data_IF_514317845143
#
_entry.id   IF_514317845143
#
_cell.length_a   1.000
_cell.length_b   1.000
_cell.length_c   1.000
_cell.angle_alpha   90.00
_cell.angle_beta   90.00
_cell.angle_gamma   90.00
#
_symmetry.space_group_name_H-M   'P 1'
#
loop_
_entity.id
_entity.type
_entity.pdbx_description
1 polymer ?
#
# COMPACT_ATOMS: atom_id res chain seq x y z
N UNK A 1 -3.76 1.59 -27.91
CA UNK A 1 -4.54 2.30 -27.14
C UNK A 1 -3.65 2.04 -25.88
N UNK A 2 -3.43 3.29 -24.91
CA UNK A 2 -2.34 3.13 -23.66
C UNK A 2 -2.87 2.93 -22.83
N UNK A 3 -2.47 1.48 -22.09
CA UNK A 3 -3.22 1.04 -20.71
C UNK A 3 -3.66 2.05 -19.84
N UNK A 4 -2.66 3.45 -19.48
CA UNK A 4 -2.83 4.07 -18.17
C UNK A 4 -4.07 4.61 -19.00
N UNK A 5 -4.11 5.28 -20.25
CA UNK A 5 -5.49 6.04 -21.03
C UNK A 5 -6.42 5.15 -20.38
N UNK A 6 -6.49 3.69 -20.90
CA UNK A 6 -7.88 3.19 -20.67
C UNK A 6 -8.63 3.19 -19.58
N UNK A 7 -7.38 3.30 -18.21
CA UNK A 7 -8.23 3.53 -16.97
C UNK A 7 -8.59 4.34 -16.56
N UNK A 8 -7.90 5.61 -17.29
CA UNK A 8 -8.51 6.72 -16.98
C UNK A 8 -9.71 7.46 -17.77
N UNK A 9 -10.33 6.72 -18.46
CA UNK A 9 -11.56 6.50 -19.44
C UNK A 9 -12.29 6.18 -18.74
N UNK A 10 -12.23 4.85 -17.74
CA UNK A 10 -12.61 4.47 -17.18
C UNK A 10 -12.69 4.79 -15.96
N UNK A 11 -12.63 5.40 -15.11
CA UNK A 11 -13.21 6.63 -14.23
C UNK A 11 -11.93 6.72 -13.45
N UNK A 12 -10.57 5.69 -13.54
CA UNK A 12 -9.69 6.05 -12.35
C UNK A 12 -8.78 7.34 -12.44
N UNK A 13 -8.68 7.42 -11.47
CA UNK A 13 -7.79 8.90 -10.82
C UNK A 13 -6.59 9.04 -10.08
N UNK A 14 -6.23 7.69 -9.81
CA UNK A 14 -4.95 7.23 -9.26
C UNK A 14 -3.99 6.70 -10.22
N UNK A 15 -2.81 6.58 -9.96
CA UNK A 15 -1.95 5.36 -10.38
C UNK A 15 -1.10 4.85 -9.14
N UNK A 16 -1.35 3.59 -8.47
CA UNK A 16 -0.41 2.67 -7.21
C UNK A 16 0.93 2.20 -8.12
N UNK A 17 2.33 3.27 -7.69
CA UNK A 17 3.76 2.76 -9.18
C UNK A 17 4.76 1.92 -7.47
N UNK A 18 4.79 0.07 -7.63
CA UNK A 18 5.94 -0.01 -6.68
C UNK A 18 7.26 0.32 -7.42
N UNK A 19 8.53 0.13 -6.39
CA UNK A 19 9.96 0.39 -6.86
C UNK A 19 10.33 -0.26 -5.79
N UNK A 20 11.42 -0.72 -6.51
CA UNK A 20 12.31 -1.89 -5.78
C UNK A 20 13.83 -1.49 -5.73
N UNK A 21 14.45 -2.07 -4.76
CA UNK A 21 16.10 -1.11 -4.55
C UNK A 21 16.91 -1.62 -5.55
N UNK A 22 16.44 -2.76 -5.94
CA UNK A 22 17.47 -2.84 -7.40
C UNK A 22 16.24 -3.82 -8.28
N UNK A 23 16.73 -4.49 -9.34
CA UNK A 23 16.21 -5.28 -10.99
C UNK A 23 15.39 -4.36 -11.41
N UNK A 24 14.01 -5.13 -11.93
CA UNK A 24 13.38 -4.15 -12.92
C UNK A 24 12.16 -2.70 -12.51
N UNK A 25 12.42 -3.07 -11.65
CA UNK A 25 10.80 -2.27 -10.98
C UNK A 25 11.74 -0.91 -10.62
N UNK A 26 12.81 0.17 -11.23
CA UNK A 26 13.34 0.69 -11.30
C UNK A 26 12.55 2.32 -10.93
N UNK A 27 13.36 3.52 -10.02
CA UNK A 27 12.76 4.91 -10.11
C UNK A 27 12.81 5.12 -11.42
N UNK A 28 13.54 5.12 -12.21
CA UNK A 28 12.98 5.87 -13.92
C UNK A 28 12.05 5.08 -14.08
N UNK A 29 12.12 3.94 -14.39
CA UNK A 29 10.72 2.91 -14.78
C UNK A 29 9.48 3.93 -13.77
N UNK A 30 8.88 3.68 -12.99
CA UNK A 30 8.14 4.54 -12.36
C UNK A 30 7.87 6.37 -11.98
N UNK A 31 8.88 6.76 -12.28
CA UNK A 31 9.10 8.17 -13.02
C UNK A 31 8.64 8.34 -14.79
N UNK A 32 9.14 7.17 -15.17
CA UNK A 32 8.38 7.15 -16.72
C UNK A 32 6.61 7.15 -16.91
N UNK A 33 6.27 6.13 -16.21
CA UNK A 33 4.84 6.31 -15.96
C UNK A 33 3.93 6.90 -15.06
N UNK A 34 4.87 7.66 -14.03
CA UNK A 34 4.53 8.88 -13.33
C UNK A 34 3.86 9.60 -14.46
N UNK A 35 5.12 10.11 -15.40
CA UNK A 35 4.77 11.41 -16.60
C UNK A 35 3.90 11.18 -17.42
N UNK A 36 3.32 9.62 -17.43
CA UNK A 36 2.18 9.05 -18.37
C UNK A 36 0.80 9.60 -17.59
N UNK A 37 0.54 9.20 -16.34
CA UNK A 37 -0.44 9.09 -15.29
C UNK A 37 -0.58 10.70 -15.47
N UNK A 38 0.38 11.84 -14.69
CA UNK A 38 0.25 12.95 -14.68
C UNK A 38 -0.40 14.24 -15.63
N UNK A 39 0.13 13.37 -16.94
CA UNK A 39 -0.25 13.84 -18.27
C UNK A 39 -1.83 13.34 -18.60
N UNK A 40 -2.19 12.92 -17.56
CA UNK A 40 -3.70 12.41 -17.45
C UNK A 40 -4.54 13.18 -16.69
N UNK A 41 -3.80 13.75 -16.19
CA UNK A 41 -4.86 14.13 -14.18
C UNK A 41 -4.58 13.46 -13.86
N UNK A 42 -4.25 12.62 -13.36
CA UNK A 42 -3.62 11.31 -11.98
C UNK A 42 -3.10 11.59 -11.49
N UNK A 43 -3.52 10.98 -9.93
CA UNK A 43 -2.62 10.97 -8.82
C UNK A 43 -1.61 9.82 -8.73
N UNK A 44 -0.44 10.47 -7.53
CA UNK A 44 0.42 9.56 -7.70
C UNK A 44 0.73 8.67 -6.14
N UNK A 45 0.68 7.31 -5.98
CA UNK A 45 0.95 6.92 -5.22
C UNK A 45 1.90 6.12 -4.96
N UNK A 46 2.82 6.08 -4.51
CA UNK A 46 4.22 5.78 -4.91
C UNK A 46 4.58 4.04 -3.22
N UNK A 47 5.20 3.30 -3.87
CA UNK A 47 5.00 2.11 -3.11
C UNK A 47 6.25 1.58 -3.20
N UNK A 48 7.34 2.23 -2.45
CA UNK A 48 8.65 1.29 -2.48
C UNK A 48 8.27 -0.12 -1.54
N UNK A 49 8.62 -0.76 -1.75
CA UNK A 49 9.04 -2.55 -1.48
C UNK A 49 10.39 -2.74 -0.45
N UNK A 50 11.12 -1.45 0.17
CA UNK A 50 12.23 -1.08 0.48
C UNK A 50 13.26 -2.73 0.58
N UNK A 51 13.27 -3.57 -0.65
CA UNK A 51 13.57 -4.52 -1.02
C UNK A 51 14.45 -4.47 -2.68
N UNK A 52 14.83 -5.70 -3.18
CA UNK A 52 15.61 -5.88 -4.06
C UNK A 52 14.78 -6.83 -4.90
N UNK A 53 13.57 -7.32 -4.45
CA UNK A 53 12.43 -7.90 -5.34
C UNK A 53 11.28 -7.77 -4.13
N UNK A 54 10.35 -8.14 -4.69
CA UNK A 54 8.94 -8.55 -3.86
C UNK A 54 9.18 -8.53 -2.23
N UNK A 55 8.37 -7.56 -1.65
CA UNK A 55 8.30 -7.83 -0.52
C UNK A 55 6.55 -8.04 -0.15
N UNK A 56 6.27 -8.91 0.46
CA UNK A 56 4.92 -9.37 1.09
C UNK A 56 4.92 -9.77 3.07
N UNK A 57 4.04 -9.98 2.92
CA UNK A 57 3.70 -10.83 4.67
C UNK A 57 4.77 -11.90 5.01
N UNK A 58 5.57 -12.47 4.07
CA UNK A 58 6.52 -13.87 4.03
C UNK A 58 7.90 -13.38 3.70
N UNK A 59 7.88 -12.44 2.99
CA UNK A 59 9.34 -11.84 2.32
C UNK A 59 9.63 -10.34 2.59
N UNK A 60 10.39 -10.01 3.80
CA UNK A 60 10.87 -8.66 3.87
C UNK A 60 12.17 -8.16 4.26
N UNK A 61 12.76 -8.89 3.01
CA UNK A 61 14.57 -8.83 3.41
C UNK A 61 14.98 -8.10 3.01
N UNK A 62 15.86 -7.42 3.99
CA UNK A 62 17.02 -6.32 3.76
C UNK A 62 17.67 -6.38 2.34
N UNK A 63 17.48 -5.21 1.41
CA UNK A 63 18.49 -4.88 0.31
C UNK A 63 19.32 -5.81 0.57
N UNK A 64 20.30 -5.85 -0.36
CA UNK A 64 21.74 -6.61 -0.38
C UNK A 64 23.14 -5.69 -0.18
N UNK A 65 22.64 -4.16 -0.36
CA UNK A 65 23.62 -3.15 -0.35
C UNK A 65 23.20 -2.55 1.01
N UNK A 66 22.21 -2.36 1.64
CA UNK A 66 21.85 -1.63 3.38
C UNK A 66 22.43 -2.31 4.40
N UNK A 67 23.17 -1.30 5.40
CA UNK A 67 23.04 -2.31 6.40
C UNK A 67 22.18 -3.18 7.05
N UNK A 68 22.62 -3.47 8.16
CA UNK A 68 21.85 -5.11 8.97
C UNK A 68 21.81 -5.12 10.16
N UNK A 69 22.22 -3.57 10.76
CA UNK A 69 22.06 -3.09 12.25
C UNK A 69 20.66 -2.16 11.96
N UNK A 70 20.15 -1.54 13.28
CA UNK A 70 18.68 -0.61 13.17
C UNK A 70 19.43 0.75 13.25
N UNK A 71 20.30 1.18 13.72
CA UNK A 71 20.95 2.71 13.15
C UNK A 71 21.10 2.77 11.87
N UNK A 72 21.75 1.47 11.00
CA UNK A 72 22.08 1.94 10.05
C UNK A 72 20.99 2.25 9.37
N UNK A 73 19.80 0.96 9.62
CA UNK A 73 18.52 1.27 8.51
C UNK A 73 17.98 2.37 8.56
N UNK A 74 18.04 2.66 9.90
CA UNK A 74 17.32 4.11 9.89
C UNK A 74 17.87 5.13 8.88
N UNK A 75 19.09 4.94 9.35
CA UNK A 75 19.64 6.11 8.26
C UNK A 75 19.20 5.86 6.92
N UNK A 76 19.63 5.13 6.55
CA UNK A 76 19.08 4.12 5.09
C UNK A 76 18.09 4.09 4.80
N UNK A 77 16.89 3.95 5.43
CA UNK A 77 15.58 3.92 4.72
C UNK A 77 15.13 5.55 4.87
N UNK A 78 15.45 6.47 5.52
CA UNK A 78 15.23 7.61 5.69
C UNK A 78 16.01 8.29 4.35
N UNK A 79 17.42 7.80 3.95
CA UNK A 79 18.30 8.94 2.63
C UNK A 79 17.60 8.43 1.42
N UNK A 80 17.18 6.71 1.93
CA UNK A 80 16.60 6.28 0.24
C UNK A 80 15.09 6.78 0.17
N UNK A 81 14.69 7.14 0.79
CA UNK A 81 13.23 7.65 1.05
C UNK A 81 13.16 9.23 0.20
N UNK A 82 13.64 9.90 1.26
CA UNK A 82 13.92 11.86 0.27
C UNK A 82 14.83 11.58 -0.46
N UNK A 83 15.61 10.34 -1.37
CA UNK A 83 15.92 10.55 -2.56
C UNK A 83 14.82 10.24 -3.68
N UNK A 84 14.27 9.17 -3.27
CA UNK A 84 13.09 8.45 -3.94
C UNK A 84 12.24 10.10 -4.34
N UNK A 85 11.38 10.32 -3.10
CA UNK A 85 10.68 11.44 -3.49
C UNK A 85 11.00 12.63 -4.04
N UNK A 86 12.48 12.98 -4.06
CA UNK A 86 12.95 14.39 -4.36
C UNK A 86 13.12 13.81 -5.76
N UNK A 87 13.76 13.00 -6.76
CA UNK A 87 13.55 12.54 -7.91
C UNK A 87 12.60 12.34 -8.49
N UNK A 88 11.50 12.10 -7.96
CA UNK A 88 9.62 12.65 -8.68
C UNK A 88 9.72 14.10 -8.83
N UNK A 89 9.73 14.86 -7.55
CA UNK A 89 9.54 16.00 -7.72
C UNK A 89 10.49 16.63 -8.42
N UNK A 90 11.82 16.89 -8.90
CA UNK A 90 12.79 16.96 -9.70
C UNK A 90 12.34 16.76 -11.46
N UNK A 91 11.84 15.73 -11.47
CA UNK A 91 10.88 15.36 -12.38
C UNK A 91 10.07 15.67 -13.07
N UNK A 92 9.29 16.73 -12.01
CA UNK A 92 8.29 17.56 -12.46
C UNK A 92 6.80 16.59 -12.18
N UNK A 93 7.01 15.29 -11.55
CA UNK A 93 5.56 14.10 -11.51
C UNK A 93 5.64 14.43 -9.39
N UNK A 94 5.31 15.06 -8.89
CA UNK A 94 5.53 15.12 -7.46
C UNK A 94 4.74 13.62 -6.85
N UNK A 95 4.94 13.09 -6.08
CA UNK A 95 4.25 12.04 -5.44
C UNK A 95 2.95 13.05 -4.61
N UNK A 96 2.05 12.29 -4.29
CA UNK A 96 0.59 12.53 -3.60
C UNK A 96 0.60 11.89 -2.80
N UNK A 97 1.41 10.66 -2.77
CA UNK A 97 0.96 9.05 -1.12
C UNK A 97 2.13 8.60 -1.55
N UNK A 98 3.06 8.23 -0.54
CA UNK A 98 3.76 7.00 -0.51
C UNK A 98 3.54 6.73 0.54
N UNK A 99 3.49 5.34 0.43
CA UNK A 99 3.54 3.74 1.29
C UNK A 99 4.95 3.31 1.87
N UNK A 100 5.18 3.48 3.32
CA UNK A 100 6.64 3.20 4.07
C UNK A 100 6.16 1.60 4.24
N UNK A 101 6.82 1.17 3.04
CA UNK A 101 6.79 -0.67 2.89
C UNK A 101 5.46 -1.07 2.30
N UNK A 102 5.46 -2.46 1.94
CA UNK A 102 4.64 -3.06 1.44
C UNK A 102 4.05 -4.06 2.32
N UNK A 103 2.80 -4.58 2.42
CA UNK A 103 2.05 -5.56 3.43
C UNK A 103 2.98 -5.65 4.68
N UNK A 104 3.52 -5.36 5.44
CA UNK A 104 4.34 -5.19 6.72
C UNK A 104 3.75 -5.35 7.75
N UNK A 105 2.62 -5.96 8.05
CA UNK A 105 1.86 -6.89 9.02
C UNK A 105 3.28 -7.31 10.30
N UNK A 106 3.89 -8.13 9.07
CA UNK A 106 5.09 -8.68 9.95
C UNK A 106 6.11 -8.28 10.08
N UNK A 107 6.19 -7.23 10.06
CA UNK A 107 7.62 -6.42 9.93
C UNK A 107 7.82 -5.77 8.24
N UNK A 108 9.15 -5.24 8.58
CA UNK A 108 10.19 -4.82 7.27
C UNK A 108 11.37 -4.85 7.50
N UNK A 109 12.18 -4.94 6.50
CA UNK A 109 13.69 -5.14 6.62
C UNK A 109 13.99 -6.61 7.65
N UNK A 110 13.55 -7.66 6.88
CA UNK A 110 14.22 -8.31 8.25
C UNK A 110 15.51 -9.11 8.19
N UNK A 111 15.96 -9.61 9.02
CA UNK A 111 14.83 -9.70 10.70
C UNK A 111 15.29 -7.97 11.26
N UNK A 112 16.03 -7.39 11.51
CA UNK A 112 15.86 -6.05 12.47
C UNK A 112 14.37 -5.70 12.78
N UNK A 113 13.87 -5.49 11.83
CA UNK A 113 12.23 -4.93 11.40
C UNK A 113 11.51 -6.03 11.80
N UNK A 114 11.49 -7.37 12.16
CA UNK A 114 10.84 -8.61 11.89
C UNK A 114 10.11 -8.12 13.83
N UNK A 115 8.28 -8.20 13.32
CA UNK A 115 7.45 -8.46 14.56
C UNK A 115 8.22 -9.71 15.29
N UNK A 116 8.36 -9.75 16.92
CA UNK A 116 7.43 -8.62 17.14
C UNK A 116 8.81 -7.48 17.74
N UNK A 117 9.27 -7.13 16.70
CA UNK A 117 10.56 -5.83 17.13
C UNK A 117 10.29 -4.58 17.42
N UNK A 118 8.69 -4.42 18.02
CA UNK A 118 7.53 -3.24 17.53
C UNK A 118 8.51 -1.90 18.04
N UNK A 119 9.57 -1.16 18.65
CA UNK A 119 10.38 -0.71 19.05
C UNK A 119 10.86 -0.48 17.66
N UNK A 120 11.65 -1.56 16.86
CA UNK A 120 12.73 -1.37 15.50
C UNK A 120 11.65 -1.05 14.37
N UNK A 121 10.17 -1.33 14.38
CA UNK A 121 9.51 -1.34 13.23
C UNK A 121 8.78 0.30 13.22
N UNK A 122 8.54 0.70 14.25
CA UNK A 122 7.76 2.13 14.85
C UNK A 122 9.58 3.30 14.30
N UNK A 123 10.42 2.80 14.68
CA UNK A 123 11.07 3.73 14.22
C UNK A 123 11.78 3.94 12.65
N UNK A 124 11.76 2.39 12.40
CA UNK A 124 12.23 2.19 10.56
C UNK A 124 10.95 3.34 9.99
N UNK A 125 9.63 2.96 10.26
CA UNK A 125 8.43 3.24 9.43
C UNK A 125 8.64 4.84 9.44
N UNK A 126 9.02 5.98 11.03
CA UNK A 126 8.95 7.25 11.39
C UNK A 126 10.03 7.60 10.39
N UNK A 127 11.29 6.84 10.21
CA UNK A 127 12.40 7.43 9.47
C UNK A 127 12.52 7.40 8.06
N UNK A 128 11.25 6.65 7.35
CA UNK A 128 11.10 6.43 6.43
C UNK A 128 9.83 7.49 5.92
N UNK A 129 9.13 7.95 7.19
CA UNK A 129 8.39 9.03 7.21
C UNK A 129 8.52 10.51 6.85
N UNK A 130 9.90 10.45 7.38
CA UNK A 130 10.34 11.69 7.73
C UNK A 130 11.58 11.98 6.43
N UNK A 131 12.21 10.58 5.82
CA UNK A 131 12.70 11.02 4.43
C UNK A 131 11.52 11.03 3.49
N UNK A 132 10.33 11.13 3.15
CA UNK A 132 9.36 11.32 2.57
C UNK A 132 9.02 12.82 2.26
N UNK A 133 8.71 13.58 3.66
CA UNK A 133 8.58 14.81 4.12
C UNK A 133 9.95 15.62 3.65
N UNK A 134 11.24 15.28 3.80
CA UNK A 134 12.19 16.39 3.68
C UNK A 134 12.62 15.87 1.63
N UNK A 135 11.89 14.96 1.39
CA UNK A 135 11.97 14.81 -0.32
C UNK A 135 11.66 15.93 -0.94
N UNK A 136 10.18 16.15 -0.40
CA UNK A 136 9.56 17.59 -0.99
C UNK A 136 9.08 18.14 0.05
N UNK A 137 9.94 19.01 0.75
CA UNK A 137 9.15 20.16 1.82
C UNK A 137 8.14 21.25 1.52
N UNK A 138 7.92 21.70 -0.22
CA UNK A 138 7.37 22.56 -0.24
C UNK A 138 5.69 21.79 -0.47
N UNK A 139 5.88 20.50 -0.79
CA UNK A 139 4.57 19.90 -1.49
C UNK A 139 5.00 18.07 -0.86
N UNK A 140 4.59 18.06 0.69
CA UNK A 140 5.75 16.71 1.19
C UNK A 140 3.97 15.95 0.65
N UNK A 141 4.47 14.34 0.37
CA UNK A 141 3.59 13.46 0.46
C UNK A 141 2.74 13.00 1.53
N UNK A 142 1.70 12.71 1.23
CA UNK A 142 0.59 12.11 2.83
C UNK A 142 1.63 10.45 2.96
N UNK A 143 1.71 10.07 4.15
CA UNK A 143 2.08 8.82 4.51
C UNK A 143 0.93 7.83 4.39
N UNK A 144 1.06 6.73 4.16
CA UNK A 144 0.55 5.54 4.16
C UNK A 144 1.49 4.47 4.76
N UNK A 145 1.02 3.46 5.61
CA UNK A 145 1.16 2.37 5.69
C UNK A 145 0.45 1.21 5.31
N UNK A 146 0.46 0.68 5.06
CA UNK A 146 0.28 -0.75 4.37
C UNK A 146 0.17 -1.55 4.78
N UNK A 147 -0.80 -2.78 5.21
CA UNK A 147 -1.17 -4.38 5.69
C UNK A 147 -1.68 -5.14 4.82
N UNK A 148 -1.46 -6.73 5.14
CA UNK A 148 -2.23 -7.27 4.34
C UNK A 148 -3.33 -7.65 5.23
N UNK A 149 -4.24 -8.26 4.79
CA UNK A 149 -5.41 -8.87 5.55
C UNK A 149 -5.91 -7.77 6.31
N UNK A 150 -6.83 -7.26 5.27
CA UNK A 150 -7.89 -5.88 5.98
C UNK A 150 -9.30 -6.26 6.17
N UNK A 151 -9.32 -7.74 5.97
CA UNK A 151 -10.23 -8.27 6.48
C UNK A 151 -10.40 -8.73 8.05
N UNK A 152 -9.21 -9.22 8.40
CA UNK A 152 -8.57 -9.38 9.62
C UNK A 152 -8.33 -8.64 10.74
N UNK A 153 -9.69 -8.23 11.63
CA UNK A 153 -9.24 -7.19 12.40
C UNK A 153 -8.32 -7.19 13.37
N UNK A 154 -8.71 -8.90 14.49
CA UNK A 154 -7.30 -9.16 15.25
C UNK A 154 -6.04 -8.66 14.75
N UNK A 155 -5.85 -8.97 13.42
CA UNK A 155 -4.36 -8.71 12.56
C UNK A 155 -4.23 -7.66 12.73
N UNK A 156 -5.43 -6.59 12.02
CA UNK A 156 -4.73 -5.22 12.30
C UNK A 156 -4.43 -3.76 13.07
N UNK A 157 -5.73 -4.96 14.33
CA UNK A 157 -5.71 -4.10 15.65
C UNK A 157 -4.43 -4.53 16.58
N UNK A 158 -3.53 -6.01 15.89
CA UNK A 158 -2.35 -6.34 16.69
C UNK A 158 -1.13 -5.24 16.27
N UNK A 159 -1.62 -5.21 15.21
CA UNK A 159 -0.03 -4.28 14.43
C UNK A 159 0.03 -2.78 15.02
N UNK A 160 -1.55 -2.30 14.83
CA UNK A 160 -1.77 -0.92 14.96
C UNK A 160 -1.35 -0.19 16.15
N UNK A 161 -2.32 -1.28 17.75
CA UNK A 161 -1.96 -1.46 18.83
C UNK A 161 -0.66 -1.34 19.45
N UNK A 162 0.58 -2.03 19.07
CA UNK A 162 1.48 -2.70 18.95
C UNK A 162 2.71 -1.16 18.14
N UNK A 163 2.61 -0.88 17.43
CA UNK A 163 3.38 0.25 16.66
C UNK A 163 3.10 1.75 17.29
N UNK A 164 2.01 2.09 17.68
CA UNK A 164 1.52 3.73 18.05
C UNK A 164 2.22 3.78 19.43
N UNK A 165 2.18 2.90 20.38
CA UNK A 165 2.72 2.76 21.79
C UNK A 165 4.22 3.10 21.70
N UNK A 166 5.12 2.59 20.55
CA UNK A 166 6.24 2.69 20.55
C UNK A 166 6.76 4.25 20.82
N UNK A 167 5.82 5.34 20.28
CA UNK A 167 6.50 6.90 20.23
C UNK A 167 7.40 7.12 19.27
N UNK A 168 7.55 6.06 18.54
CA UNK A 168 8.92 6.95 16.91
C UNK A 168 7.36 7.48 15.97
N UNK A 169 6.72 6.59 15.35
CA UNK A 169 5.64 6.79 14.25
C UNK A 169 4.22 6.95 15.37
N UNK A 170 3.72 7.69 15.45
CA UNK A 170 2.55 7.98 15.96
C UNK A 170 2.04 8.17 14.75
N UNK A 171 0.65 8.00 15.59
CA UNK A 171 -0.99 7.58 14.55
C UNK A 171 -1.02 9.30 13.69
N UNK A 172 -0.79 10.36 14.47
CA UNK A 172 -0.94 11.81 13.43
C UNK A 172 0.14 11.84 12.57
N UNK A 173 1.12 11.24 12.54
CA UNK A 173 2.25 11.08 11.23
C UNK A 173 1.61 9.81 10.35
N UNK A 174 0.53 9.29 10.46
CA UNK A 174 -0.11 8.74 9.41
C UNK A 174 -1.11 9.05 8.55
N UNK A 175 -1.11 9.79 7.45
CA UNK A 175 -2.27 10.01 6.97
C UNK A 175 -3.10 9.00 6.05
N UNK A 176 -2.77 8.09 6.01
CA UNK A 176 -3.84 6.77 5.71
C UNK A 176 -3.18 5.54 6.03
N UNK A 177 -4.33 4.73 6.68
CA UNK A 177 -4.21 3.45 7.07
C UNK A 177 -4.52 2.51 5.56
N UNK A 178 -3.49 2.05 4.60
CA UNK A 178 -3.16 0.90 3.28
C UNK A 178 -3.64 -0.78 3.93
N UNK A 179 -4.89 -0.77 3.55
CA UNK A 179 -5.46 -2.37 3.44
C UNK A 179 -5.22 -2.92 2.13
N UNK A 180 -4.65 -4.31 2.08
CA UNK A 180 -4.57 -5.14 1.23
C UNK A 180 -6.57 -5.90 1.34
N UNK A 181 -6.82 -6.17 0.19
CA UNK A 181 -8.33 -7.51 0.66
C UNK A 181 -8.14 -8.11 -0.97
N UNK A 182 -7.81 -9.32 -0.60
CA UNK A 182 -7.88 -10.25 -1.65
C UNK A 182 -8.88 -11.36 -0.88
N UNK A 183 -10.09 -12.19 -1.90
CA UNK A 183 -11.24 -13.07 -1.41
C UNK A 183 -10.95 -14.63 -1.82
N UNK A 184 -9.11 -14.70 -2.24
CA UNK A 184 -8.85 -16.19 -2.69
C UNK A 184 -7.79 -16.34 -2.04
N UNK A 185 -7.05 -15.87 -0.69
CA UNK A 185 -6.49 -15.69 -0.04
C UNK A 185 -6.81 -17.03 1.25
N UNK A 186 -7.75 -16.64 2.10
CA UNK A 186 -9.05 -17.07 3.08
C UNK A 186 -10.40 -17.48 2.57
N UNK A 187 -10.80 -18.31 3.21
CA UNK A 187 -12.33 -18.46 2.97
C UNK A 187 -12.97 -17.68 3.78
N UNK A 188 -12.28 -17.27 5.28
CA UNK A 188 -12.75 -15.87 6.24
C UNK A 188 -12.67 -14.42 5.98
N UNK A 189 -12.25 -14.13 4.28
CA UNK A 189 -11.93 -12.87 3.66
C UNK A 189 -13.07 -12.33 2.88
N UNK A 190 -14.46 -12.43 4.19
CA UNK A 190 -16.32 -12.03 3.46
C UNK A 190 -15.60 -10.77 3.25
N UNK A 191 -16.75 -10.02 2.65
CA UNK A 191 -17.27 -8.92 2.25
C UNK A 191 -17.75 -8.54 4.13
N UNK A 192 -18.53 -9.07 4.92
CA UNK A 192 -19.08 -9.02 6.11
C UNK A 192 -17.87 -9.15 7.20
N UNK A 193 -17.04 -9.97 6.75
CA UNK A 193 -15.66 -9.45 7.75
C UNK A 193 -14.44 -8.04 7.59
N UNK A 194 -14.47 -7.98 5.64
CA UNK A 194 -13.70 -6.96 5.94
C UNK A 194 -14.70 -5.86 6.33
N UNK A 195 -16.12 -5.48 5.82
CA UNK A 195 -16.45 -4.41 6.30
C UNK A 195 -16.48 -4.38 8.14
N UNK A 196 -16.61 -5.23 8.65
CA UNK A 196 -16.36 -5.11 10.60
C UNK A 196 -14.96 -4.94 10.95
N UNK A 197 -14.25 -5.01 10.13
CA UNK A 197 -12.78 -5.23 10.28
C UNK A 197 -12.39 -3.35 10.04
N UNK A 198 -12.95 -3.03 8.66
CA UNK A 198 -12.80 -1.36 8.25
C UNK A 198 -13.30 -0.51 9.46
N UNK A 199 -14.36 -0.90 9.56
CA UNK A 199 -15.55 -0.09 10.84
C UNK A 199 -15.00 -0.18 11.98
N UNK A 200 -14.36 -1.03 12.80
CA UNK A 200 -13.18 -1.07 13.90
C UNK A 200 -12.13 -0.34 13.41
N UNK A 201 -11.64 -0.34 12.53
CA UNK A 201 -9.96 0.66 12.40
C UNK A 201 -10.86 2.00 12.15
N UNK A 202 -11.66 2.09 11.59
CA UNK A 202 -12.07 3.64 11.48
C UNK A 202 -12.73 4.23 12.94
N UNK A 203 -13.47 3.28 13.59
CA UNK A 203 -13.80 3.68 14.62
C UNK A 203 -12.83 3.98 16.39
N UNK A 204 -11.52 2.97 16.21
CA UNK A 204 -10.26 3.04 16.91
C UNK A 204 -9.49 4.07 16.78
N UNK A 205 -9.45 3.85 15.48
CA UNK A 205 -7.79 4.86 15.06
C UNK A 205 -8.28 6.44 14.65
N UNK A 206 -9.39 6.32 14.16
CA UNK A 206 -9.45 8.11 13.43
C UNK A 206 -9.07 8.27 12.39
N UNK A 207 -8.16 7.53 11.51
CA UNK A 207 -7.19 7.80 10.26
C UNK A 207 -8.33 7.39 8.79
N UNK A 208 -8.12 7.68 8.11
CA UNK A 208 -8.43 7.44 6.76
C UNK A 208 -8.09 6.18 6.18
N UNK A 209 -8.69 5.68 5.45
CA UNK A 209 -8.32 4.12 5.03
C UNK A 209 -8.37 3.80 3.70
N UNK A 210 -7.58 3.45 2.84
CA UNK A 210 -7.26 3.09 1.76
C UNK A 210 -7.19 1.13 1.29
N UNK A 211 -8.11 1.04 0.38
CA UNK A 211 -7.90 -0.30 -0.04
C UNK A 211 -6.88 -0.42 -0.97
N UNK A 212 -5.45 -0.55 -0.70
CA UNK A 212 -4.49 -0.45 -1.53
C UNK A 212 -4.15 -1.37 -2.70
N UNK A 213 -5.02 -2.93 -2.44
CA UNK A 213 -5.08 -3.93 -3.37
C UNK A 213 -6.16 -4.44 -2.98
N UNK A 214 -6.31 -5.06 -4.17
CA UNK A 214 -7.81 -5.95 -4.52
C UNK A 214 -7.89 -6.14 -5.58
N UNK A 215 -8.23 -7.34 -6.18
CA UNK A 215 -8.76 -8.42 -7.08
C UNK A 215 -9.48 -9.33 -7.05
N UNK A 216 -9.81 -9.46 -8.17
CA UNK A 216 -11.14 -10.98 -8.84
C UNK A 216 -10.70 -11.32 -9.89
N UNK A 217 -10.85 -12.93 -9.76
CA UNK A 217 -10.34 -13.60 -11.12
C UNK A 217 -11.62 -13.64 -11.91
N UNK A 218 -11.31 -12.98 -13.51
CA UNK A 218 -11.95 -13.12 -14.58
C UNK A 218 -12.46 -14.45 -15.15
N UNK A 219 -11.65 -15.33 -14.80
CA UNK A 219 -11.99 -16.52 -15.39
C UNK A 219 -11.89 -17.92 -14.47
N UNK A 220 -11.12 -18.51 -14.50
CA UNK A 220 -10.89 -19.81 -13.41
C UNK A 220 -10.39 -19.46 -12.60
N UNK A 221 -10.47 -19.70 -11.04
CA UNK A 221 -9.36 -19.80 -10.27
C UNK A 221 -9.23 -20.70 -9.29
N UNK A 222 -7.75 -21.57 -9.33
CA UNK A 222 -7.28 -22.68 -8.26
C UNK A 222 -7.67 -22.47 -7.27
N UNK A 223 -8.06 -21.55 -6.78
CA UNK A 223 -8.26 -20.73 -5.24
C UNK A 223 -9.89 -20.71 -5.40
N UNK A 224 -10.47 -21.69 -3.82
CA UNK A 224 -11.81 -20.93 -3.55
C UNK A 224 -11.80 -19.48 -3.26
N UNK A 225 -12.87 -19.12 -3.74
CA UNK A 225 -12.82 -17.34 -3.18
C UNK A 225 -14.01 -17.63 -2.17
N UNK A 226 -14.20 -16.29 -1.27
CA UNK A 226 -14.78 -16.07 -0.26
C UNK A 226 -16.38 -15.57 -0.78
N UNK A 227 -16.46 -15.56 -1.79
CA UNK A 227 -17.70 -14.61 -2.42
C UNK A 227 -18.20 -15.81 -3.01
N UNK A 228 -18.92 -16.96 -3.23
CA UNK A 228 -18.93 -17.79 -4.10
C UNK A 228 -20.39 -17.04 -5.05
N UNK A 229 -21.03 -15.86 -4.44
CA UNK A 229 -22.38 -15.03 -5.21
C UNK A 229 -22.34 -14.53 -6.35
N UNK A 230 -20.56 -14.20 -6.31
CA UNK A 230 -20.01 -13.38 -7.49
C UNK A 230 -19.57 -14.11 -8.54
N UNK A 231 -19.61 -14.21 -9.48
CA UNK A 231 -18.99 -15.37 -10.53
C UNK A 231 -17.34 -14.52 -11.05
N UNK A 232 -16.89 -15.49 -11.43
CA UNK A 232 -15.10 -15.47 -12.26
C UNK A 232 -15.53 -15.11 -13.69
N UNK A 233 -15.68 -13.84 -13.65
CA UNK A 233 -15.78 -13.26 -15.10
C UNK A 233 -16.22 -12.06 -14.84
N UNK A 234 -15.62 -11.27 -15.88
CA UNK A 234 -15.32 -9.76 -15.91
C UNK A 234 -16.38 -8.81 -15.46
N UNK A 235 -17.79 -9.40 -15.67
CA UNK A 235 -18.99 -8.89 -15.13
C UNK A 235 -18.86 -8.85 -13.65
N UNK A 236 -18.30 -10.29 -12.85
CA UNK A 236 -18.37 -10.42 -11.77
C UNK A 236 -16.35 -9.67 -10.95
N UNK A 237 -15.91 -9.21 -11.53
CA UNK A 237 -14.87 -7.82 -11.31
C UNK A 237 -15.24 -6.47 -10.98
N UNK A 238 -16.53 -6.17 -11.90
CA UNK A 238 -17.06 -5.01 -12.19
C UNK A 238 -17.97 -5.50 -10.78
N UNK A 239 -18.76 -6.44 -10.41
CA UNK A 239 -19.18 -6.73 -9.00
C UNK A 239 -18.82 -6.47 -8.04
N UNK A 240 -17.65 -7.16 -7.73
CA UNK A 240 -16.12 -6.83 -7.09
C UNK A 240 -16.26 -5.71 -6.79
N UNK A 241 -15.78 -4.96 -7.74
CA UNK A 241 -15.35 -3.66 -7.44
C UNK A 241 -16.49 -2.71 -6.58
N UNK A 242 -17.80 -2.68 -7.21
CA UNK A 242 -18.68 -2.01 -6.77
C UNK A 242 -19.08 -1.92 -5.27
N UNK A 243 -18.87 -3.85 -4.49
CA UNK A 243 -19.30 -4.34 -3.42
C UNK A 243 -17.86 -4.06 -2.59
N UNK A 244 -16.73 -3.67 -2.92
CA UNK A 244 -15.65 -3.19 -2.16
C UNK A 244 -16.32 -2.09 -2.13
N UNK A 245 -16.15 -1.28 -3.12
CA UNK A 245 -16.54 0.60 -2.27
C UNK A 245 -17.50 0.69 -2.04
N UNK A 246 -18.93 -0.18 -1.57
CA UNK A 246 -20.01 0.11 -1.06
C UNK A 246 -19.30 -0.09 0.70
N UNK A 247 -18.10 -0.98 0.74
CA UNK A 247 -17.91 -0.86 1.75
C UNK A 247 -16.89 0.60 2.27
N UNK A 248 -15.98 0.63 1.62
CA UNK A 248 -15.01 2.01 2.14
C UNK A 248 -15.71 2.97 2.13
N UNK A 249 -17.05 3.26 1.26
CA UNK A 249 -17.68 4.05 1.12
C UNK A 249 -18.55 4.31 2.43
N UNK A 250 -19.10 3.45 3.03
CA UNK A 250 -19.53 3.54 3.90
C UNK A 250 -19.17 3.25 5.23
N UNK A 251 -18.00 3.78 5.18
CA UNK A 251 -17.04 4.25 6.41
C UNK A 251 -17.76 4.87 7.21
N UNK A 252 -17.04 5.29 8.55
CA UNK A 252 -17.89 6.32 9.82
C UNK A 252 -17.01 7.74 9.23
N UNK A 253 -17.33 8.51 9.39
CA UNK A 253 -17.07 10.35 9.32
C UNK A 253 -16.25 10.25 8.09
N UNK A 254 -17.24 9.26 6.94
CA UNK A 254 -16.26 9.42 5.65
C UNK A 254 -14.82 8.88 5.21
N UNK A 255 -14.45 8.51 6.47
CA UNK A 255 -13.10 8.03 6.26
C UNK A 255 -12.13 7.11 5.78
N UNK A 256 -13.63 5.96 4.63
CA UNK A 256 -13.14 5.52 3.25
C UNK A 256 -12.79 6.26 2.35
N UNK A 257 -11.46 6.25 1.76
CA UNK A 257 -10.53 7.13 0.52
C UNK A 257 -10.83 6.76 -1.29
N UNK A 258 -10.60 5.67 -0.89
CA UNK A 258 -10.07 4.98 -2.58
C UNK A 258 -10.56 3.92 -2.59
N UNK A 259 -9.76 3.01 -3.49
CA UNK A 259 -9.45 1.79 -4.16
C UNK A 259 -8.74 1.39 -5.05
N UNK A 260 -7.60 0.37 -5.13
CA UNK A 260 -6.46 0.51 -5.72
C UNK A 260 -6.50 -1.14 -6.50
N UNK A 261 -7.11 -1.18 -7.96
CA UNK A 261 -7.46 -2.48 -8.52
C UNK A 261 -5.87 -2.86 -8.35
N UNK A 262 -5.51 -4.22 -8.66
CA UNK A 262 -4.07 -4.91 -8.26
C UNK A 262 -4.15 -5.26 -9.91
N UNK A 263 -2.82 -5.26 -10.60
CA UNK A 263 -2.62 -5.15 -11.92
C UNK A 263 -3.43 -5.29 -12.93
N UNK A 264 -4.68 -4.37 -13.02
CA UNK A 264 -5.89 -4.09 -13.80
C UNK A 264 -5.58 -4.13 -15.53
N UNK A 265 -4.26 -4.19 -15.76
CA UNK A 265 -3.66 -4.69 -17.41
C UNK A 265 -2.87 -6.31 -17.43
N UNK A 266 -2.79 -7.15 -16.21
CA UNK A 266 -2.42 -8.29 -16.54
C UNK A 266 -2.82 -8.97 -17.38
N UNK A 267 -2.02 -9.64 -18.55
CA UNK A 267 -2.74 -10.34 -19.79
C UNK A 267 -1.63 -11.61 -19.30
N UNK A 268 -2.46 -12.69 -19.33
CA UNK A 268 -1.48 -14.09 -19.63
C UNK A 268 -0.91 -14.45 -20.64
N UNK A 269 0.49 -14.53 -20.66
CA UNK A 269 0.88 -14.88 -22.16
C UNK A 269 0.86 -15.96 -22.22
#
# INVERSE_FOLDING_TARGET
MDAVRILKNGGSNYVRLRVWTAGEYTVDNAIALAKRAKALGMGILLDPHYSDTWADPAHQSIPNSWPTNLSGLNTQIYTYTKNLVSAFASARVPVDIIQIGNEIRTGLLWPVGKAPAWSAISQLLNSGANGAKDGNPSSPPKIMVHLDNGWNWSQQQYFWDNVQVQGALTLDKVDYMGVSYYPFYDTAATLSSFRTSLTNMANRYKRPIVVAETNWPASTCTKAVSETSIPLTAAGQTQWIREVAKVVCGLPNGLGKGIFYWEPTWVTK
#
